data_IF_888907222277
#
_entry.id   IF_888907222277
#
_cell.length_a   1.000
_cell.length_b   1.000
_cell.length_c   1.000
_cell.angle_alpha   90.00
_cell.angle_beta   90.00
_cell.angle_gamma   90.00
#
_symmetry.space_group_name_H-M   'P 1'
#
loop_
_entity.id
_entity.type
_entity.pdbx_description
1 polymer ?
#
# COMPACT_ATOMS: atom_id res chain seq x y z
N UNK A 1 7.72 11.89 -15.51
CA UNK A 1 9.36 12.07 -15.03
C UNK A 1 8.82 11.83 -13.50
N UNK A 2 10.16 10.98 -13.07
CA UNK A 2 9.47 10.36 -11.79
C UNK A 2 9.52 11.48 -10.46
N UNK A 3 10.00 12.84 -10.75
CA UNK A 3 9.70 13.55 -9.49
C UNK A 3 7.91 14.13 -9.50
N UNK A 4 7.27 13.61 -11.04
CA UNK A 4 6.04 13.76 -10.83
C UNK A 4 4.93 12.16 -10.21
N UNK A 5 5.91 11.36 -10.37
CA UNK A 5 5.63 10.10 -9.91
C UNK A 5 5.52 9.96 -8.61
N UNK A 6 6.40 10.68 -7.70
CA UNK A 6 6.89 10.67 -6.02
C UNK A 6 5.77 11.37 -5.88
N UNK A 7 5.00 12.67 -6.75
CA UNK A 7 4.43 13.82 -5.86
C UNK A 7 2.92 12.74 -6.34
N UNK A 8 2.58 12.23 -6.75
CA UNK A 8 1.19 11.60 -6.88
C UNK A 8 1.30 10.00 -5.75
N UNK A 9 2.47 9.56 -5.65
CA UNK A 9 2.24 8.75 -4.45
C UNK A 9 2.14 9.12 -3.09
N UNK A 10 2.76 10.23 -3.10
CA UNK A 10 2.48 11.40 -1.69
C UNK A 10 1.54 11.88 -1.52
N UNK A 11 0.84 12.63 -2.43
CA UNK A 11 -0.54 12.84 -2.33
C UNK A 11 -1.38 11.99 -2.31
N UNK A 12 -1.30 10.58 -2.41
CA UNK A 12 -2.41 9.57 -1.96
C UNK A 12 -1.85 8.96 -0.68
N UNK A 13 -0.97 9.26 -0.64
CA UNK A 13 -0.29 8.46 0.99
C UNK A 13 -0.74 9.81 2.05
N UNK A 14 -0.39 11.27 1.69
CA UNK A 14 -1.04 12.21 2.52
C UNK A 14 -2.42 11.72 3.30
N UNK A 15 -3.36 11.38 2.48
CA UNK A 15 -4.62 11.30 2.79
C UNK A 15 -4.79 9.88 3.44
N UNK A 16 -4.11 9.54 3.83
CA UNK A 16 -3.75 7.98 4.96
C UNK A 16 -3.30 8.82 6.16
N UNK A 17 -2.43 9.56 5.74
CA UNK A 17 -1.61 10.11 7.40
C UNK A 17 -2.49 10.82 8.35
N UNK A 18 -2.17 10.15 9.45
CA UNK A 18 -2.68 10.30 10.86
C UNK A 18 -4.06 10.03 10.86
N UNK A 19 -5.03 9.50 10.03
CA UNK A 19 -6.44 8.61 10.35
C UNK A 19 -5.75 7.17 10.76
N UNK A 20 -7.03 6.62 11.30
CA UNK A 20 -7.15 5.31 11.88
C UNK A 20 -7.94 4.47 10.62
N UNK A 21 -7.18 3.91 9.99
CA UNK A 21 -7.61 3.20 8.90
C UNK A 21 -8.84 2.41 9.02
N UNK A 22 -8.81 1.42 10.27
CA UNK A 22 -9.82 0.88 10.67
C UNK A 22 -11.18 1.42 10.77
N UNK A 23 -11.05 2.52 10.51
CA UNK A 23 -12.44 3.66 10.99
C UNK A 23 -13.10 3.56 9.95
N UNK A 24 -12.58 3.23 8.86
CA UNK A 24 -12.87 3.98 7.43
C UNK A 24 -13.91 3.14 6.89
N UNK A 25 -14.61 3.22 6.22
CA UNK A 25 -15.58 2.63 6.01
C UNK A 25 -14.77 2.11 3.88
N UNK A 26 -14.27 1.17 3.93
CA UNK A 26 -13.14 1.23 2.51
C UNK A 26 -14.57 -0.17 1.47
N UNK A 27 -15.39 1.03 0.69
CA UNK A 27 -16.20 0.70 0.03
C UNK A 27 -15.36 1.65 -0.88
N UNK A 28 -15.70 1.07 -2.29
CA UNK A 28 -15.56 1.05 -3.87
C UNK A 28 -16.00 3.18 -3.86
N UNK A 29 -16.99 3.49 -3.26
CA UNK A 29 -17.18 4.69 -3.76
C UNK A 29 -15.64 5.78 -3.16
N UNK A 30 -15.64 5.37 -1.26
CA UNK A 30 -14.60 5.88 -0.30
C UNK A 30 -13.72 5.64 -1.45
N UNK A 31 -13.23 5.06 -1.94
CA UNK A 31 -11.62 4.55 -2.63
C UNK A 31 -11.66 5.80 -3.94
N UNK A 32 -12.56 5.61 -4.75
CA UNK A 32 -13.19 6.51 -5.58
C UNK A 32 -12.58 8.07 -5.34
N UNK A 33 -13.33 8.48 -4.20
CA UNK A 33 -12.92 9.69 -3.82
C UNK A 33 -11.85 10.30 -3.16
N UNK A 34 -11.15 9.18 -2.63
CA UNK A 34 -9.27 9.39 -2.19
C UNK A 34 -8.26 9.14 -2.57
N UNK A 35 -8.69 8.41 -3.98
CA UNK A 35 -7.40 7.90 -5.04
C UNK A 35 -7.70 7.60 -5.87
N UNK A 36 -9.35 7.72 -6.61
CA UNK A 36 -9.47 7.82 -7.97
C UNK A 36 -8.65 8.20 -8.76
N UNK A 37 -8.54 9.23 -8.53
CA UNK A 37 -7.68 10.18 -9.84
C UNK A 37 -5.93 9.41 -10.26
N UNK A 38 -5.96 8.89 -8.80
CA UNK A 38 -4.31 8.49 -8.95
C UNK A 38 -4.30 7.02 -9.43
N UNK A 39 -5.51 6.40 -9.26
CA UNK A 39 -5.27 4.76 -9.93
C UNK A 39 -5.89 4.58 -11.07
N UNK A 40 -4.91 3.51 -12.02
CA UNK A 40 -5.55 3.12 -13.04
C UNK A 40 -6.72 2.15 -12.88
N UNK A 41 -7.89 1.87 -13.47
CA UNK A 41 -8.98 0.95 -13.43
C UNK A 41 -8.80 -0.45 -13.34
N UNK A 42 -7.40 -0.54 -13.98
CA UNK A 42 -7.00 -2.14 -13.90
C UNK A 42 -5.90 -2.32 -13.37
N UNK A 43 -5.40 -1.41 -12.07
CA UNK A 43 -4.59 -1.59 -10.78
C UNK A 43 -4.29 -3.17 -10.76
N UNK A 44 -3.37 -3.58 -10.08
CA UNK A 44 -2.83 -4.80 -9.56
C UNK A 44 -2.19 -4.40 -8.37
N UNK A 45 -2.58 -4.76 -7.77
CA UNK A 45 -2.17 -5.08 -5.85
C UNK A 45 -1.69 -6.80 -6.17
N UNK A 46 -0.84 -6.82 -5.60
CA UNK A 46 -0.24 -7.97 -5.54
C UNK A 46 1.04 -7.96 -4.10
N UNK A 47 0.17 -8.95 -3.32
CA UNK A 47 0.94 -9.37 -2.06
C UNK A 47 1.97 -10.03 -2.27
N UNK A 48 3.25 -10.18 -1.11
CA UNK A 48 4.03 -11.16 -1.52
C UNK A 48 4.19 -12.04 -0.23
N UNK A 49 4.51 -13.61 -0.61
CA UNK A 49 4.42 -14.26 0.94
C UNK A 49 5.80 -13.83 1.75
N UNK A 50 4.87 -12.89 2.99
CA UNK A 50 6.06 -12.49 3.69
C UNK A 50 5.91 -12.88 5.63
N UNK A 51 5.29 -13.86 5.34
CA UNK A 51 5.17 -14.11 6.78
C UNK A 51 3.98 -12.94 7.44
N UNK A 52 3.31 -11.76 7.04
CA UNK A 52 2.62 -11.27 7.06
C UNK A 52 1.31 -10.75 6.06
N UNK A 53 0.27 -11.01 7.02
CA UNK A 53 -0.80 -11.30 6.67
C UNK A 53 -1.69 -12.62 6.27
N UNK A 54 -1.66 -13.05 4.92
CA UNK A 54 -2.26 -14.46 4.64
C UNK A 54 -0.74 -15.38 4.19
N UNK A 55 0.20 -14.62 4.18
CA UNK A 55 1.72 -15.64 3.54
C UNK A 55 1.30 -16.19 2.48
N UNK A 56 0.50 -15.54 1.54
CA UNK A 56 -0.56 -15.79 0.23
C UNK A 56 0.35 -14.68 -0.94
N UNK A 57 0.86 -15.11 -1.95
CA UNK A 57 0.78 -14.76 -3.21
C UNK A 57 -0.34 -14.53 -3.69
N UNK A 58 -0.87 -13.57 -3.60
CA UNK A 58 -2.69 -13.03 -3.52
C UNK A 58 -2.53 -11.72 -4.93
N UNK A 59 -3.23 -11.67 -5.77
CA UNK A 59 -3.08 -10.31 -6.65
C UNK A 59 -5.03 -10.21 -6.75
N UNK A 60 -4.80 -8.79 -6.23
CA UNK A 60 -6.00 -7.88 -6.28
C UNK A 60 -6.52 -7.56 -7.58
N UNK A 61 -7.42 -7.26 -8.24
CA UNK A 61 -7.50 -6.36 -9.46
C UNK A 61 -8.61 -5.59 -9.48
N UNK A 62 -8.23 -4.10 -10.09
CA UNK A 62 -9.16 -3.05 -10.11
C UNK A 62 -9.72 -2.52 -8.37
N UNK A 63 -10.09 -1.75 -8.56
CA UNK A 63 -11.06 -1.20 -7.23
C UNK A 63 -11.56 -2.30 -6.38
N UNK A 64 -12.01 -2.75 -7.09
CA UNK A 64 -13.20 -3.99 -6.37
C UNK A 64 -11.92 -4.54 -5.73
N UNK A 65 -11.29 -4.77 -6.53
CA UNK A 65 -9.92 -5.56 -5.48
C UNK A 65 -8.92 -5.12 -4.11
N UNK A 66 -8.55 -3.96 -4.36
CA UNK A 66 -8.82 -2.93 -3.71
C UNK A 66 -9.30 -2.66 -2.02
N UNK A 67 -10.48 -2.84 -2.63
CA UNK A 67 -11.38 -2.76 -1.14
C UNK A 67 -11.71 -3.80 -0.67
N UNK A 68 -11.69 -5.13 -1.17
CA UNK A 68 -11.72 -6.80 -0.92
C UNK A 68 -10.15 -6.87 0.30
N UNK A 69 -9.12 -6.46 -0.62
CA UNK A 69 -7.53 -6.20 0.30
C UNK A 69 -7.83 -5.62 1.29
N UNK A 70 -8.30 -4.51 1.66
CA UNK A 70 -8.58 -3.41 2.51
C UNK A 70 -9.28 -3.62 3.79
N UNK A 71 -10.42 -4.48 2.99
CA UNK A 71 -11.43 -4.69 4.10
C UNK A 71 -10.92 -6.12 4.52
N UNK A 72 -10.51 -7.20 3.99
CA UNK A 72 -9.73 -8.23 4.96
C UNK A 72 -8.44 -7.87 5.38
N UNK A 73 -7.72 -7.22 5.30
CA UNK A 73 -6.56 -6.73 5.88
C UNK A 73 -7.05 -6.31 7.27
N UNK A 74 -8.10 -4.70 7.27
CA UNK A 74 -8.23 -3.94 8.20
C UNK A 74 -8.91 -4.62 9.06
N UNK A 75 -10.14 -5.72 9.14
CA UNK A 75 -11.13 -6.04 9.99
C UNK A 75 -10.70 -6.67 11.18
N UNK A 76 -9.76 -7.25 11.17
CA UNK A 76 -9.43 -7.61 12.58
C UNK A 76 -8.81 -7.10 13.52
N UNK A 77 -8.80 -5.37 13.53
CA UNK A 77 -8.33 -4.36 14.19
C UNK A 77 -8.92 -3.77 14.26
N UNK A 78 -8.81 -2.74 15.77
CA UNK A 78 -9.92 -1.70 16.04
C UNK A 78 -8.81 -0.10 15.62
N UNK A 79 -7.56 -0.40 15.47
CA UNK A 79 -6.91 0.33 15.07
C UNK A 79 -6.24 -0.02 13.95
N UNK A 80 -5.33 1.14 13.29
CA UNK A 80 -4.55 1.00 12.00
C UNK A 80 -3.81 1.84 11.49
N UNK A 81 -2.53 2.26 11.49
CA UNK A 81 -1.28 3.52 11.12
C UNK A 81 -0.92 2.90 10.23
N UNK A 82 -0.32 3.74 8.99
CA UNK A 82 1.00 4.16 8.48
C UNK A 82 1.15 4.63 8.54
N UNK A 83 2.96 4.99 8.90
CA UNK A 83 3.81 5.73 8.62
C UNK A 83 4.58 5.35 7.34
N UNK A 84 4.55 6.63 6.67
CA UNK A 84 5.48 6.91 5.48
C UNK A 84 7.22 7.20 5.89
N UNK A 85 8.17 5.98 5.60
CA UNK A 85 9.40 6.97 6.07
C UNK A 85 10.35 7.20 4.82
N UNK A 86 10.15 6.79 3.65
CA UNK A 86 11.21 7.91 2.68
C UNK A 86 10.44 7.17 1.17
N UNK A 87 10.96 7.95 0.38
CA UNK A 87 10.54 7.63 -1.25
C UNK A 87 11.57 7.25 -2.31
N UNK A 88 11.88 6.63 -2.58
CA UNK A 88 12.67 6.00 -3.52
C UNK A 88 12.57 6.11 -4.86
N UNK A 89 12.80 6.94 -5.40
CA UNK A 89 12.48 6.81 -7.34
C UNK A 89 13.34 5.96 -7.95
N UNK A 90 12.64 5.49 -8.90
CA UNK A 90 12.99 4.71 -9.36
C UNK A 90 12.63 4.69 -11.34
N UNK A 91 12.62 5.50 -11.81
CA UNK A 91 12.32 5.53 -13.08
C UNK A 91 10.61 5.61 -13.41
N UNK A 92 9.92 4.79 -13.29
CA UNK A 92 8.47 4.66 -13.89
C UNK A 92 7.82 3.92 -12.03
N UNK A 93 8.73 3.31 -11.02
CA UNK A 93 8.27 3.36 -9.83
C UNK A 93 8.32 4.11 -9.01
N UNK A 94 8.17 3.98 -7.65
CA UNK A 94 8.08 4.82 -6.22
C UNK A 94 7.93 3.48 -5.52
N UNK A 95 9.30 3.62 -4.63
CA UNK A 95 9.17 2.75 -3.54
C UNK A 95 9.34 3.15 -2.40
N UNK A 96 8.24 2.72 -1.67
CA UNK A 96 7.70 3.56 -0.13
C UNK A 96 8.18 2.66 1.02
N UNK A 97 9.29 2.85 2.13
CA UNK A 97 9.08 1.47 3.02
C UNK A 97 8.34 2.67 3.83
N UNK A 98 7.36 1.79 4.55
CA UNK A 98 6.29 2.12 5.71
C UNK A 98 6.62 1.19 6.87
N UNK A 99 6.43 2.22 8.63
CA UNK A 99 6.13 1.08 9.34
C UNK A 99 4.57 1.45 9.84
N UNK A 100 3.62 -0.04 10.19
CA UNK A 100 2.67 0.06 10.30
C UNK A 100 2.47 -0.69 11.86
N UNK A 101 1.13 0.13 12.26
CA UNK A 101 1.07 -0.59 13.56
C UNK A 101 -0.74 -0.96 13.70
N UNK A 102 -0.67 -1.45 14.60
CA UNK A 102 -2.35 -1.76 14.64
C UNK A 102 -2.82 -2.49 15.99
N UNK A 103 -3.85 -2.28 16.74
CA UNK A 103 -3.96 -2.78 17.38
C UNK A 103 -5.09 -4.01 17.44
N UNK A 104 -5.40 -4.83 17.74
CA UNK A 104 -6.39 -6.13 17.37
C UNK A 104 -7.51 -6.27 18.24
N UNK A 105 -8.76 -6.15 17.73
CA UNK A 105 -9.93 -6.03 17.80
C UNK A 105 -10.48 -6.73 19.14
N UNK A 106 -9.81 -8.00 18.73
CA UNK A 106 -10.53 -9.33 19.87
C UNK A 106 -9.03 -9.09 21.14
N UNK A 107 -8.07 -8.66 20.46
CA UNK A 107 -7.36 -9.23 21.27
C UNK A 107 -6.62 -8.33 22.27
N UNK A 108 -6.48 -6.96 21.48
CA UNK A 108 -6.19 -5.63 22.09
C UNK A 108 -4.57 -5.67 22.09
N UNK A 109 -4.31 -6.77 21.44
CA UNK A 109 -2.63 -6.83 21.19
C UNK A 109 -1.99 -5.72 20.08
N UNK A 110 -1.15 -5.13 20.39
CA UNK A 110 -0.28 -4.14 19.89
C UNK A 110 0.40 -4.97 18.40
N UNK A 111 0.53 -5.12 16.92
CA UNK A 111 0.94 -5.76 16.05
C UNK A 111 2.13 -4.53 15.65
N UNK A 112 3.48 -4.52 15.19
CA UNK A 112 4.33 -3.70 14.04
C UNK A 112 4.48 -4.13 13.20
N UNK A 113 4.62 -3.52 11.88
CA UNK A 113 5.31 -4.20 10.79
C UNK A 113 5.98 -3.31 10.16
N UNK A 114 7.28 -3.60 9.38
CA UNK A 114 7.55 -3.19 8.28
C UNK A 114 7.10 -3.22 7.13
N UNK A 115 6.45 -2.70 6.30
CA UNK A 115 6.20 -3.09 4.34
C UNK A 115 6.65 -2.04 3.67
N UNK A 116 7.61 -2.54 2.68
CA UNK A 116 7.86 -1.42 1.36
C UNK A 116 7.28 -2.03 0.46
N UNK A 117 6.16 -0.64 -0.12
CA UNK A 117 5.27 -0.96 -1.49
C UNK A 117 5.96 -0.29 -2.50
N UNK A 118 6.11 -0.98 -3.39
CA UNK A 118 6.82 -0.50 -4.88
C UNK A 118 5.47 -0.27 -5.41
N UNK A 119 5.40 1.26 -6.27
CA UNK A 119 4.29 2.10 -6.65
C UNK A 119 4.47 2.04 -8.25
N UNK A 120 3.89 1.47 -9.54
CA UNK A 120 4.25 1.71 -10.79
C UNK A 120 3.60 2.11 -11.55
N UNK A 121 3.61 3.21 -12.50
CA UNK A 121 3.01 4.23 -12.70
C UNK A 121 3.02 3.81 -14.38
N UNK A 122 2.37 4.58 -14.64
CA UNK A 122 1.92 4.36 -16.12
C UNK A 122 1.21 5.96 -16.62
N UNK A 123 1.33 6.84 -17.22
CA UNK A 123 0.89 8.22 -17.77
C UNK A 123 0.03 8.88 -16.36
N UNK A 124 1.23 8.60 -15.42
CA UNK A 124 0.23 9.38 -14.48
C UNK A 124 -0.34 9.12 -12.81
N UNK A 125 -0.82 7.25 -13.33
CA UNK A 125 -1.48 6.67 -12.75
C UNK A 125 -1.06 5.52 -12.09
N UNK A 126 -1.32 5.51 -10.89
CA UNK A 126 -0.78 4.13 -10.48
C UNK A 126 -1.32 2.92 -11.21
N UNK A 127 -0.66 1.71 -11.56
CA UNK A 127 -1.28 0.43 -12.07
C UNK A 127 -0.64 -0.61 -11.44
N UNK A 128 0.44 -0.94 -10.84
CA UNK A 128 0.58 -1.69 -10.07
C UNK A 128 1.38 -1.73 -8.41
N UNK A 129 0.87 -2.24 -7.35
CA UNK A 129 1.07 -2.21 -6.43
C UNK A 129 2.15 -3.49 -5.53
N UNK A 130 3.07 -3.28 -5.62
CA UNK A 130 3.42 -4.69 -5.05
C UNK A 130 4.44 -4.51 -3.61
N UNK A 131 3.49 -5.42 -2.34
CA UNK A 131 4.38 -5.32 -1.18
C UNK A 131 5.54 -6.32 -1.18
N UNK A 132 6.45 -5.73 -0.59
CA UNK A 132 7.88 -6.53 -0.02
C UNK A 132 7.74 -6.21 1.84
N UNK A 133 8.35 -7.58 2.37
CA UNK A 133 8.99 -7.55 3.68
C UNK A 133 10.13 -6.50 3.87
N UNK A 134 10.71 -5.93 3.16
CA UNK A 134 11.49 -4.95 3.57
C UNK A 134 12.04 -4.08 2.55
N UNK A 135 12.85 -3.25 2.57
CA UNK A 135 13.72 -2.40 1.65
C UNK A 135 14.68 -3.08 0.71
N UNK A 136 15.11 -4.00 1.12
CA UNK A 136 16.45 -5.14 0.52
C UNK A 136 15.56 -6.11 -0.80
N UNK A 137 14.56 -6.69 0.12
CA UNK A 137 13.63 -7.21 -1.04
C UNK A 137 12.97 -6.58 -1.96
N UNK A 138 12.46 -5.23 -1.88
CA UNK A 138 12.03 -4.47 -2.86
C UNK A 138 13.04 -3.92 -3.91
N UNK A 139 14.24 -3.29 -3.38
CA UNK A 139 15.50 -3.33 -4.50
C UNK A 139 15.89 -4.17 -4.96
N UNK A 140 15.63 -5.46 -4.91
CA UNK A 140 16.44 -6.32 -5.08
C UNK A 140 15.63 -7.10 -6.65
N UNK A 141 13.94 -7.05 -6.50
CA UNK A 141 13.27 -7.26 -7.08
C UNK A 141 13.07 -6.43 -8.41
N UNK A 142 13.14 -5.35 -8.04
CA UNK A 142 13.17 -3.94 -9.35
C UNK A 142 14.59 -4.24 -9.98
N UNK A 143 15.64 -4.68 -9.25
CA UNK A 143 17.19 -4.70 -10.15
C UNK A 143 17.85 -3.22 -9.71
N UNK A 144 17.44 -2.81 -8.33
CA UNK A 144 18.55 -1.68 -7.65
C UNK A 144 19.07 -2.56 -6.28
N UNK A 145 19.67 -3.72 -6.72
CA UNK A 145 20.63 -3.86 -5.84
C UNK A 145 21.81 -2.83 -4.72
N UNK A 146 21.97 -2.84 -3.53
CA UNK A 146 22.64 -1.93 -3.06
C UNK A 146 24.38 -2.46 -3.17
#
# INVERSE_FOLDING_TARGET
MSEENVEIVRSVLAQLDGINGAEIDWGAETLREMIGAAYSPDIELRTLESGVGTGLNEVYRGLDGLVEYLRGWLEPFSEYHVQTLDYIEDGDRVIVPTRQWGIGRASGARVELEVTVSYELRDGKITRVVQYDSVEDALEAVGLSE
#
